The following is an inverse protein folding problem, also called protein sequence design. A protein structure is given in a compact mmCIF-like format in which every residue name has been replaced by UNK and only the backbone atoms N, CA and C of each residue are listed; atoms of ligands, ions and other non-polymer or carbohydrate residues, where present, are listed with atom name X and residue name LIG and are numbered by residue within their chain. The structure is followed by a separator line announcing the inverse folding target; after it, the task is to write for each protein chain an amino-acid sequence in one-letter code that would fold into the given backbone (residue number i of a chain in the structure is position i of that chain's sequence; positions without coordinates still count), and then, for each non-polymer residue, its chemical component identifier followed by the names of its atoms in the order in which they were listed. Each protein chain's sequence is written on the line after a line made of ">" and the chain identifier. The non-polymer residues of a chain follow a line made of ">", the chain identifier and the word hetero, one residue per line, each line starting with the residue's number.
data_IF_946388227595
#
_entry.id   IF_946388227595
#
_cell.length_a   1.000
_cell.length_b   1.000
_cell.length_c   1.000
_cell.angle_alpha   90.00
_cell.angle_beta   90.00
_cell.angle_gamma   90.00
#
_symmetry.space_group_name_H-M   'P 1'
#
loop_
_entity.id
_entity.type
_entity.pdbx_description
1 polymer ?
#
# COMPACT_ATOMS: atom_id res chain seq x y z
N UNK A 1 -4.40 -5.90 17.34
CA UNK A 1 -3.99 -6.06 16.03
C UNK A 1 -2.13 -5.12 16.27
N UNK A 2 -1.56 -5.33 15.32
CA UNK A 2 -0.53 -4.57 15.51
C UNK A 2 -0.57 -3.06 14.79
N UNK A 3 -0.81 -1.70 15.41
CA UNK A 3 -0.83 -0.51 14.60
C UNK A 3 -0.52 -0.29 13.17
N UNK A 4 0.63 -0.68 12.79
CA UNK A 4 0.51 -0.74 11.42
C UNK A 4 -0.27 -1.69 10.69
N UNK A 5 -0.36 -2.92 11.26
CA UNK A 5 -1.24 -3.87 10.29
C UNK A 5 -2.79 -2.89 10.27
N UNK A 6 -3.16 -2.61 11.37
CA UNK A 6 -4.37 -1.47 10.91
C UNK A 6 -4.29 -1.10 10.35
N UNK A 7 -3.61 0.19 10.39
CA UNK A 7 -3.67 1.34 9.31
C UNK A 7 -3.53 0.76 7.78
N UNK A 8 -2.35 -0.18 7.57
CA UNK A 8 -2.43 -1.01 6.24
C UNK A 8 -3.94 -1.51 5.96
N UNK A 9 -4.28 -2.12 6.76
CA UNK A 9 -6.02 -2.80 6.56
C UNK A 9 -7.22 -1.63 6.08
N UNK A 10 -7.01 -0.37 6.97
CA UNK A 10 -7.83 0.48 6.75
C UNK A 10 -7.36 1.53 4.86
N UNK A 11 -6.44 1.43 5.17
CA UNK A 11 -5.91 2.09 3.94
C UNK A 11 -5.83 1.23 2.21
N UNK A 12 -6.11 -0.30 2.99
CA UNK A 12 -6.70 -1.30 1.64
C UNK A 12 -8.12 -0.82 1.63
N UNK A 13 -8.63 -0.69 2.39
CA UNK A 13 -10.51 -0.65 2.18
C UNK A 13 -10.29 0.61 1.63
N UNK A 14 -9.48 1.61 1.88
CA UNK A 14 -9.73 3.11 1.66
C UNK A 14 -9.72 2.98 -0.24
N UNK A 15 -8.87 2.32 -0.15
CA UNK A 15 -8.03 2.10 -1.73
C UNK A 15 -8.88 1.65 -2.98
N UNK A 16 -10.25 2.58 -2.98
CA UNK A 16 -10.84 2.20 -4.47
C UNK A 16 -10.22 2.62 -5.71
N UNK A 17 -10.56 2.35 -7.01
CA UNK A 17 -10.01 2.99 -7.97
C UNK A 17 -10.50 4.46 -8.23
N UNK A 18 -11.73 4.35 -7.65
CA UNK A 18 -11.81 6.40 -7.89
C UNK A 18 -11.04 7.17 -6.77
N UNK A 19 -10.64 6.60 -5.78
CA UNK A 19 -10.13 7.11 -4.72
C UNK A 19 -8.36 6.97 -4.88
N UNK A 20 -7.82 6.36 -5.46
CA UNK A 20 -6.63 5.69 -6.47
C UNK A 20 -6.14 6.86 -7.33
N UNK A 21 -7.21 7.11 -8.19
CA UNK A 21 -6.86 7.97 -9.22
C UNK A 21 -7.10 9.67 -8.43
N UNK A 22 -7.26 10.18 -7.28
CA UNK A 22 -6.79 11.38 -6.39
C UNK A 22 -5.81 11.56 -6.16
N UNK A 23 -4.80 10.46 -6.03
CA UNK A 23 -3.46 10.36 -5.61
C UNK A 23 -2.63 10.94 -7.01
N UNK A 24 -1.87 12.09 -6.97
CA UNK A 24 -1.12 12.28 -7.67
C UNK A 24 -0.12 11.18 -8.47
N UNK A 25 0.79 11.31 -9.72
CA UNK A 25 1.64 10.25 -9.94
C UNK A 25 2.79 10.13 -9.38
N UNK A 26 3.45 11.60 -8.59
CA UNK A 26 4.58 11.24 -7.92
C UNK A 26 4.54 11.01 -6.48
N UNK A 27 2.88 11.34 -5.47
CA UNK A 27 2.93 10.78 -4.77
C UNK A 27 2.51 9.44 -4.49
N UNK A 28 1.90 8.76 -5.51
CA UNK A 28 1.65 7.14 -6.20
C UNK A 28 2.96 6.62 -5.63
N UNK A 29 4.24 6.88 -6.43
CA UNK A 29 5.37 6.69 -6.59
C UNK A 29 5.85 6.93 -5.43
N UNK A 30 5.93 7.76 -4.50
CA UNK A 30 6.94 7.95 -3.43
C UNK A 30 5.50 6.67 -2.24
N UNK A 31 4.61 7.11 -2.16
CA UNK A 31 4.30 5.40 -1.78
C UNK A 31 4.34 3.80 -1.84
N UNK A 32 4.66 3.80 -3.30
CA UNK A 32 5.38 2.62 -3.66
C UNK A 32 6.36 2.65 -2.76
N UNK A 33 7.24 3.73 -2.87
CA UNK A 33 8.69 3.52 -2.14
C UNK A 33 8.29 3.13 -0.58
N UNK A 34 7.55 3.64 -0.24
CA UNK A 34 7.15 3.26 1.17
C UNK A 34 7.05 2.17 1.65
N UNK A 35 5.88 1.67 0.68
CA UNK A 35 5.46 -0.14 0.93
C UNK A 35 6.44 -0.87 1.02
N UNK A 36 7.46 -0.24 0.14
CA UNK A 36 8.58 -1.62 -0.30
C UNK A 36 9.03 -1.44 1.04
N UNK A 37 9.44 -0.79 2.25
CA UNK A 37 10.39 -1.24 3.39
C UNK A 37 9.60 -2.12 4.26
N UNK A 38 8.02 -2.36 3.79
CA UNK A 38 7.42 -3.12 4.82
C UNK A 38 7.18 -4.22 4.06
N UNK A 39 7.72 -4.77 2.94
CA UNK A 39 8.07 -5.85 2.53
C UNK A 39 8.97 -7.00 3.18
N UNK A 40 9.91 -6.19 4.00
CA UNK A 40 10.53 -6.65 4.87
C UNK A 40 10.07 -8.40 5.67
N UNK A 41 11.03 -8.93 5.71
CA UNK A 41 10.82 -10.72 6.12
C UNK A 41 11.03 -10.13 7.56
N UNK A 42 11.57 -9.26 8.02
CA UNK A 42 11.04 -8.97 9.65
C UNK A 42 9.91 -8.50 10.09
N UNK A 43 9.17 -8.33 8.80
CA UNK A 43 7.39 -7.82 9.44
C UNK A 43 6.87 -9.02 9.42
N UNK A 44 5.65 -8.36 10.19
CA UNK A 44 4.92 -9.78 10.08
C UNK A 44 4.33 -10.11 8.98
N UNK A 45 3.56 -11.32 8.60
CA UNK A 45 2.95 -11.70 7.91
C UNK A 45 2.00 -10.99 6.98
N UNK A 46 0.65 -10.58 7.89
CA UNK A 46 0.19 -9.70 7.55
C UNK A 46 0.40 -8.20 6.96
N UNK A 47 1.33 -7.54 7.16
CA UNK A 47 2.32 -5.86 6.87
C UNK A 47 2.60 -6.12 5.64
N UNK A 48 3.33 -7.64 5.39
CA UNK A 48 4.37 -7.51 4.30
C UNK A 48 2.74 -7.88 3.01
N UNK A 49 1.94 -8.62 3.73
CA UNK A 49 0.61 -8.87 2.45
C UNK A 49 0.38 -8.01 2.24
N UNK A 50 -0.38 -7.28 3.51
CA UNK A 50 -0.76 -5.95 3.11
C UNK A 50 -0.44 -4.58 2.12
N UNK A 51 1.04 -4.45 2.30
CA UNK A 51 1.57 -3.75 1.69
C UNK A 51 2.03 -4.18 0.29
N UNK A 52 1.90 -5.66 -0.25
CA UNK A 52 2.24 -6.10 -1.60
C UNK A 52 1.00 -5.81 -2.40
N UNK A 53 -0.46 -6.10 -1.85
CA UNK A 53 -1.47 -5.73 -2.06
C UNK A 53 -1.71 -4.14 -2.75
N UNK A 54 -1.16 -3.47 -1.79
CA UNK A 54 -1.26 -2.41 -2.16
C UNK A 54 -0.27 -1.56 -3.17
N UNK A 55 0.58 -2.11 -3.51
CA UNK A 55 1.53 -1.29 -4.30
C UNK A 55 1.25 -2.46 -5.60
N UNK A 56 0.40 -3.33 -5.57
CA UNK A 56 -0.26 -4.33 -6.63
C UNK A 56 -1.50 -2.94 -7.53
N UNK A 57 -2.13 -2.46 -6.52
CA UNK A 57 -3.46 -1.63 -6.79
C UNK A 57 -2.65 -0.35 -7.39
N UNK A 58 -1.71 0.59 -6.87
CA UNK A 58 -0.99 1.40 -7.05
C UNK A 58 -0.07 1.44 -8.45
N UNK A 59 0.62 -0.19 -8.53
CA UNK A 59 1.48 0.23 -9.90
C UNK A 59 0.22 -0.62 -11.44
N UNK A 60 -0.95 -1.04 -11.07
CA UNK A 60 -2.14 -0.80 -11.93
C UNK A 60 -2.45 0.35 -12.76
N UNK A 61 -2.48 1.36 -11.72
CA UNK A 61 -3.01 2.63 -12.01
C UNK A 61 -1.99 3.02 -12.60
N UNK A 62 -0.76 3.12 -12.77
CA UNK A 62 0.84 3.44 -12.87
C UNK A 62 1.39 3.48 -14.25
N UNK A 63 0.54 2.26 -14.42
CA UNK A 63 0.36 1.32 -15.75
C UNK A 63 -0.43 2.20 -16.78
#
# INVERSE_FOLDING_TARGET
>A
MDETTELLDILLDGATEQRLKLISGDEARALMVLLGYLDDESQPEDVRRNAAEMRLRLASRLA
#
